data_IF_307207143944
#
_entry.id   IF_307207143944
#
_cell.length_a   1.000
_cell.length_b   1.000
_cell.length_c   1.000
_cell.angle_alpha   90.00
_cell.angle_beta   90.00
_cell.angle_gamma   90.00
#
_symmetry.space_group_name_H-M   'P 1'
#
loop_
_entity.id
_entity.type
_entity.pdbx_description
1 polymer ?
#
# COMPACT_ATOMS: atom_id res chain seq x y z
N UNK A 1 -24.72 -46.70 -51.62
CA UNK A 1 -25.00 -45.62 -52.70
C UNK A 1 -25.04 -44.62 -51.69
N UNK A 2 -25.07 -43.14 -51.86
CA UNK A 2 -24.08 -42.78 -52.97
C UNK A 2 -22.72 -42.11 -52.52
N UNK A 3 -21.84 -42.08 -52.58
CA UNK A 3 -20.69 -41.14 -52.56
C UNK A 3 -21.07 -39.46 -53.28
N UNK A 4 -20.97 -38.94 -52.67
CA UNK A 4 -20.38 -37.23 -53.32
C UNK A 4 -19.05 -36.66 -52.92
N UNK A 5 -18.10 -36.56 -53.69
CA UNK A 5 -17.12 -35.57 -54.11
C UNK A 5 -17.60 -34.20 -54.34
N UNK A 6 -16.44 -33.15 -53.87
CA UNK A 6 -16.10 -31.67 -54.37
C UNK A 6 -15.19 -31.43 -54.21
N UNK A 7 -14.37 -31.38 -54.77
CA UNK A 7 -13.02 -30.22 -55.08
C UNK A 7 -13.54 -29.18 -55.14
N UNK A 8 -13.09 -28.19 -54.70
CA UNK A 8 -13.05 -27.03 -54.90
C UNK A 8 -11.40 -26.62 -54.28
N UNK A 9 -10.41 -25.99 -55.90
CA UNK A 9 -9.44 -25.61 -55.72
C UNK A 9 -9.55 -23.64 -55.96
N UNK A 10 -8.95 -23.03 -55.14
CA UNK A 10 -8.87 -21.95 -55.58
C UNK A 10 -7.47 -20.96 -54.69
N UNK A 11 -6.93 -20.24 -55.48
CA UNK A 11 -5.97 -19.01 -55.25
C UNK A 11 -5.19 -18.75 -53.95
N UNK A 12 -3.75 -19.11 -55.04
CA UNK A 12 -2.29 -17.98 -53.97
C UNK A 12 -2.91 -16.69 -53.60
N UNK A 13 -2.56 -16.68 -52.39
CA UNK A 13 -2.62 -15.66 -51.84
C UNK A 13 -1.59 -15.32 -50.77
N UNK A 14 -0.31 -15.73 -51.13
CA UNK A 14 0.75 -15.31 -50.30
C UNK A 14 0.84 -13.87 -49.56
N UNK A 15 0.22 -13.95 -48.47
CA UNK A 15 -0.09 -12.31 -47.63
C UNK A 15 1.52 -12.70 -46.96
N UNK A 16 2.47 -12.11 -46.87
CA UNK A 16 3.46 -11.89 -46.68
C UNK A 16 3.18 -10.98 -45.27
N UNK A 17 3.20 -11.71 -44.42
CA UNK A 17 2.97 -11.53 -42.84
C UNK A 17 4.80 -10.76 -42.51
N UNK A 18 4.81 -9.09 -42.66
CA UNK A 18 5.48 -8.56 -42.48
C UNK A 18 5.53 -8.47 -40.47
N UNK A 19 6.00 -8.89 -39.77
CA UNK A 19 6.01 -8.95 -38.43
C UNK A 19 6.18 -7.71 -38.61
N UNK A 20 4.60 -6.78 -37.85
CA UNK A 20 4.50 -5.54 -37.51
C UNK A 20 5.20 -5.73 -35.96
N UNK A 21 6.23 -5.53 -35.85
CA UNK A 21 7.34 -4.88 -34.40
C UNK A 21 6.14 -4.20 -33.64
N UNK A 22 5.35 -4.93 -32.77
CA UNK A 22 4.56 -3.83 -31.29
C UNK A 22 6.00 -2.69 -30.96
N UNK A 23 5.05 -1.93 -31.22
CA UNK A 23 5.83 -0.53 -31.13
C UNK A 23 5.51 0.07 -29.41
N UNK A 24 5.04 -1.39 -28.37
CA UNK A 24 4.62 -0.89 -26.83
C UNK A 24 5.59 -1.69 -25.81
N UNK A 25 6.64 -1.54 -26.80
CA UNK A 25 7.92 -2.21 -25.38
C UNK A 25 9.29 -1.41 -25.80
N UNK A 26 9.12 -0.15 -26.24
CA UNK A 26 10.21 0.89 -26.03
C UNK A 26 9.92 1.73 -25.37
N UNK A 27 10.85 2.18 -24.38
CA UNK A 27 10.87 3.18 -23.25
C UNK A 27 10.20 4.26 -24.19
N UNK A 28 9.36 4.59 -24.75
CA UNK A 28 8.73 6.18 -25.44
C UNK A 28 8.97 7.21 -24.31
N UNK A 29 9.81 8.13 -24.00
CA UNK A 29 9.61 9.25 -22.91
C UNK A 29 11.21 9.66 -22.51
N UNK A 30 10.86 10.48 -21.80
CA UNK A 30 12.09 11.45 -21.17
C UNK A 30 12.90 10.36 -20.45
N UNK A 31 14.12 10.30 -20.74
CA UNK A 31 15.39 9.75 -19.85
C UNK A 31 14.96 9.95 -18.36
N UNK A 32 15.37 10.82 -17.93
CA UNK A 32 15.62 10.98 -16.77
C UNK A 32 13.69 10.74 -15.46
N UNK A 33 12.82 11.18 -16.05
CA UNK A 33 11.64 10.81 -15.50
C UNK A 33 11.36 9.31 -15.09
N UNK A 34 11.62 8.57 -16.78
CA UNK A 34 11.19 7.65 -16.73
C UNK A 34 12.02 6.41 -16.36
N UNK A 35 13.38 6.70 -16.13
CA UNK A 35 14.40 5.82 -15.92
C UNK A 35 15.56 6.34 -14.77
N UNK A 36 16.15 7.13 -14.65
CA UNK A 36 17.00 8.40 -13.56
C UNK A 36 16.26 8.05 -12.37
N UNK A 37 15.02 9.00 -12.16
CA UNK A 37 14.55 9.25 -11.36
C UNK A 37 14.00 8.25 -10.36
N UNK A 38 13.36 6.92 -11.28
CA UNK A 38 13.36 5.88 -10.49
C UNK A 38 13.93 4.72 -9.73
N UNK A 39 15.43 5.20 -10.23
CA UNK A 39 16.85 4.34 -9.88
C UNK A 39 17.00 5.00 -8.83
N UNK A 40 17.53 6.38 -8.68
CA UNK A 40 17.72 7.53 -7.91
C UNK A 40 16.56 7.13 -6.20
N UNK A 41 15.15 7.03 -6.76
CA UNK A 41 14.30 6.93 -5.57
C UNK A 41 14.66 5.56 -5.23
N UNK A 42 15.19 4.65 -5.60
CA UNK A 42 15.34 3.13 -5.48
C UNK A 42 16.53 3.08 -4.32
N UNK A 43 17.10 3.59 -5.00
CA UNK A 43 19.17 3.43 -4.32
C UNK A 43 19.53 4.36 -3.60
N UNK A 44 18.89 5.38 -3.73
CA UNK A 44 19.85 6.78 -3.39
C UNK A 44 19.37 7.41 -2.10
N UNK A 45 17.92 7.28 -2.38
CA UNK A 45 16.65 8.31 -1.44
C UNK A 45 16.48 8.04 -0.10
N UNK A 46 16.90 6.73 0.09
CA UNK A 46 17.09 6.35 1.46
C UNK A 46 17.90 6.97 2.46
N UNK A 47 19.22 7.24 1.73
CA UNK A 47 20.27 7.59 2.87
C UNK A 47 20.16 9.07 2.05
N UNK A 48 19.95 9.75 1.20
CA UNK A 48 19.94 11.05 0.71
C UNK A 48 18.54 11.73 -0.17
N UNK A 49 17.81 11.46 1.30
CA UNK A 49 16.18 11.74 1.07
C UNK A 49 16.04 13.09 1.77
N UNK A 50 14.40 13.15 2.12
CA UNK A 50 14.00 14.00 3.06
C UNK A 50 14.13 14.21 4.41
N UNK A 51 14.33 12.74 4.90
CA UNK A 51 14.00 12.74 6.21
C UNK A 51 16.21 12.21 6.42
N UNK A 52 16.82 11.67 5.59
CA UNK A 52 17.85 11.79 6.02
C UNK A 52 19.17 12.12 4.95
N UNK A 53 20.34 13.19 5.13
CA UNK A 53 21.17 13.45 4.24
C UNK A 53 22.54 13.63 4.48
N UNK A 54 22.20 11.90 4.43
CA UNK A 54 23.93 11.38 4.71
C UNK A 54 24.99 12.07 3.70
N UNK A 55 26.08 12.55 4.09
CA UNK A 55 27.03 13.59 3.76
C UNK A 55 26.52 14.68 3.35
N UNK A 56 25.49 14.80 3.95
CA UNK A 56 24.89 16.71 3.49
C UNK A 56 24.39 16.55 2.44
N UNK A 57 24.05 15.08 1.51
CA UNK A 57 23.21 15.53 0.47
C UNK A 57 21.66 15.25 0.40
N UNK A 58 21.04 16.05 -0.83
CA UNK A 58 19.76 15.32 -1.18
C UNK A 58 19.91 15.02 -2.80
N UNK A 59 19.00 14.09 -2.90
CA UNK A 59 18.54 13.64 -4.65
C UNK A 59 17.48 13.87 -4.64
N UNK A 60 16.34 14.60 -3.92
CA UNK A 60 14.71 13.32 -3.54
C UNK A 60 14.20 15.11 -4.79
N UNK A 61 15.11 15.88 -4.87
CA UNK A 61 14.28 17.13 -6.07
C UNK A 61 15.29 17.13 -6.96
N UNK A 62 14.64 18.01 -8.17
CA UNK A 62 16.03 17.87 -9.11
C UNK A 62 17.08 19.04 -9.05
N UNK A 63 16.65 20.03 -7.84
CA UNK A 63 17.26 21.36 -7.34
C UNK A 63 18.27 20.96 -6.25
N UNK A 64 17.81 19.57 -5.31
CA UNK A 64 18.60 18.91 -4.70
C UNK A 64 19.60 18.32 -5.45
N UNK A 65 19.66 17.54 -6.46
CA UNK A 65 20.87 16.91 -7.19
C UNK A 65 21.44 17.60 -7.66
N UNK A 66 20.98 18.83 -8.27
CA UNK A 66 22.10 19.93 -9.02
C UNK A 66 22.92 20.55 -7.91
N UNK A 67 22.68 20.41 -6.42
CA UNK A 67 23.28 21.31 -5.37
C UNK A 67 24.21 20.90 -4.61
N UNK A 68 24.22 19.09 -4.99
CA UNK A 68 25.88 18.46 -3.92
C UNK A 68 25.72 18.45 -2.94
N UNK A 69 26.77 17.74 -2.13
CA UNK A 69 26.89 17.62 -0.88
C UNK A 69 27.79 18.68 0.04
N UNK A 70 28.49 17.85 1.39
CA UNK A 70 29.13 18.30 2.30
C UNK A 70 30.47 19.34 1.63
N UNK A 71 30.97 18.87 0.79
CA UNK A 71 32.28 18.86 0.02
C UNK A 71 31.86 20.21 -1.04
N UNK A 72 32.84 21.34 -0.49
CA UNK A 72 33.15 22.84 -1.01
C UNK A 72 33.77 22.05 -2.01
N UNK A 73 33.38 22.09 -3.18
CA UNK A 73 34.04 22.37 -4.55
C UNK A 73 33.70 21.36 -5.87
N UNK A 74 32.99 20.21 -5.06
CA UNK A 74 33.13 18.69 -6.07
C UNK A 74 31.36 18.64 -6.18
N UNK A 75 31.10 19.32 -7.79
CA UNK A 75 29.83 18.46 -8.47
C UNK A 75 29.23 17.67 -8.45
N UNK A 76 28.66 17.33 -7.74
CA UNK A 76 27.65 15.57 -7.95
C UNK A 76 27.64 14.92 -9.27
N UNK A 77 27.24 15.99 -10.07
CA UNK A 77 27.17 15.81 -11.37
C UNK A 77 27.54 16.85 -12.16
N UNK A 78 28.74 17.00 -13.07
CA UNK A 78 29.96 17.58 -13.77
C UNK A 78 28.93 17.58 -15.07
N UNK A 79 28.15 18.04 -15.87
CA UNK A 79 27.24 18.33 -16.78
C UNK A 79 28.16 17.91 -18.38
N UNK A 80 27.64 17.31 -18.88
CA UNK A 80 28.97 16.27 -20.18
C UNK A 80 30.42 15.53 -19.68
N UNK A 81 30.68 15.66 -18.10
CA UNK A 81 31.49 14.99 -18.07
C UNK A 81 31.20 13.90 -16.88
N UNK A 82 31.31 12.51 -16.96
CA UNK A 82 31.43 11.68 -16.59
C UNK A 82 32.15 11.15 -15.35
N UNK A 83 33.39 11.72 -15.65
CA UNK A 83 34.84 11.25 -15.06
C UNK A 83 34.79 11.63 -14.14
N UNK A 84 34.60 13.34 -14.20
CA UNK A 84 34.60 14.36 -12.81
C UNK A 84 33.32 14.49 -12.40
N UNK A 85 32.17 13.59 -12.60
CA UNK A 85 31.28 13.56 -11.86
C UNK A 85 31.25 12.70 -10.38
N UNK A 86 31.60 13.50 -9.30
CA UNK A 86 31.34 12.60 -8.33
C UNK A 86 30.28 11.57 -7.95
N UNK A 87 28.95 11.40 -8.42
CA UNK A 87 28.30 10.49 -8.15
C UNK A 87 28.36 9.31 -9.15
N UNK A 88 29.18 9.33 -10.17
CA UNK A 88 29.32 7.93 -10.87
C UNK A 88 30.61 7.14 -10.24
N UNK A 89 32.11 8.18 -10.03
CA UNK A 89 32.89 7.87 -8.75
C UNK A 89 32.79 6.94 -7.70
N UNK A 90 31.60 7.34 -6.97
CA UNK A 90 31.16 7.26 -5.72
C UNK A 90 30.94 5.35 -6.03
N UNK A 91 29.69 5.68 -7.17
CA UNK A 91 28.80 4.18 -7.09
C UNK A 91 29.53 3.09 -8.22
N UNK A 92 30.61 3.47 -8.26
CA UNK A 92 31.99 2.30 -9.45
C UNK A 92 32.65 2.33 -7.98
N UNK A 93 32.70 2.74 -7.29
CA UNK A 93 34.31 2.20 -6.52
C UNK A 93 34.04 0.71 -6.02
N UNK A 94 34.92 -0.14 -5.80
CA UNK A 94 35.14 -1.46 -4.66
C UNK A 94 34.08 -1.49 -3.54
N UNK A 95 32.95 -2.45 -3.42
CA UNK A 95 32.81 -2.56 -2.39
C UNK A 95 32.81 -2.63 -0.75
N UNK A 96 34.43 -2.88 -0.67
CA UNK A 96 34.68 -2.43 0.69
C UNK A 96 35.45 -1.20 0.75
N UNK A 97 35.44 -0.40 -0.32
CA UNK A 97 36.41 1.41 0.20
C UNK A 97 34.78 1.89 1.07
N UNK A 98 35.52 2.55 2.33
CA UNK A 98 34.76 3.50 2.55
C UNK A 98 34.06 4.39 1.97
N UNK A 99 34.37 5.00 0.73
CA UNK A 99 33.43 6.00 0.35
C UNK A 99 32.38 5.17 -1.13
N UNK A 100 32.61 4.23 -1.02
CA UNK A 100 31.41 3.34 -2.12
C UNK A 100 30.08 3.72 -1.55
N UNK A 101 29.35 3.78 -2.79
CA UNK A 101 28.13 4.31 -2.27
C UNK A 101 27.24 2.92 -3.35
N UNK A 102 26.25 1.93 -2.62
CA UNK A 102 25.68 2.21 -1.27
C UNK A 102 26.93 1.88 -0.34
N UNK A 103 26.90 2.08 0.75
CA UNK A 103 27.67 1.69 2.02
C UNK A 103 27.17 0.46 2.11
N UNK A 104 28.48 -0.55 2.38
CA UNK A 104 28.38 -2.06 2.89
C UNK A 104 27.98 -2.60 4.21
N UNK A 105 28.15 -1.71 4.87
CA UNK A 105 27.98 -2.00 6.54
C UNK A 105 26.32 -2.52 7.32
N UNK A 106 25.45 -3.00 6.04
CA UNK A 106 24.46 -3.76 6.02
C UNK A 106 24.19 -4.81 4.82
N UNK A 107 24.49 -5.97 4.92
CA UNK A 107 23.96 -7.05 4.15
C UNK A 107 22.81 -6.89 3.21
N UNK A 108 21.48 -6.50 4.37
CA UNK A 108 20.02 -7.35 4.23
C UNK A 108 19.71 -5.78 3.21
N UNK A 109 20.00 -4.95 3.25
CA UNK A 109 20.06 -3.52 2.17
C UNK A 109 20.86 -3.16 1.17
N UNK A 110 21.70 -4.01 0.83
CA UNK A 110 22.94 -3.63 0.21
C UNK A 110 22.10 -3.62 -1.63
N UNK A 111 21.98 -2.66 -2.11
CA UNK A 111 21.15 -2.53 -3.07
C UNK A 111 21.98 -1.65 -4.45
N UNK A 112 23.32 -1.92 -5.09
CA UNK A 112 24.03 -1.66 -5.78
C UNK A 112 23.73 -0.98 -7.13
N UNK A 113 23.81 -0.09 -7.90
CA UNK A 113 23.47 0.29 -8.97
C UNK A 113 24.39 -0.80 -10.43
N UNK A 114 22.89 -1.45 -11.18
CA UNK A 114 23.50 -2.19 -12.19
C UNK A 114 23.91 -1.95 -13.05
N UNK A 115 24.73 -2.72 -14.37
CA UNK A 115 25.51 -2.08 -14.92
C UNK A 115 25.06 -1.50 -15.88
N UNK A 116 23.71 -1.76 -16.43
CA UNK A 116 22.45 -1.22 -17.51
C UNK A 116 22.34 0.26 -16.66
N UNK A 117 21.69 0.23 -15.63
CA UNK A 117 21.27 1.81 -15.05
C UNK A 117 22.54 2.54 -14.81
N UNK A 118 23.50 1.85 -14.49
CA UNK A 118 24.93 3.07 -14.82
C UNK A 118 25.51 3.64 -16.02
N UNK A 119 24.87 2.55 -17.32
CA UNK A 119 25.04 2.48 -18.21
C UNK A 119 24.05 3.90 -18.96
N UNK A 120 23.00 4.01 -18.13
CA UNK A 120 22.25 5.29 -18.73
C UNK A 120 22.62 6.36 -18.04
N UNK A 121 22.94 6.11 -16.56
CA UNK A 121 23.85 7.53 -16.03
C UNK A 121 24.47 7.70 -16.45
N UNK A 122 25.97 7.07 -17.44
CA UNK A 122 26.52 7.85 -17.65
C UNK A 122 26.39 8.46 -18.97
N UNK A 123 24.99 7.86 -20.10
CA UNK A 123 24.65 8.42 -20.54
C UNK A 123 24.25 9.91 -20.63
N UNK A 124 23.27 9.69 -19.66
CA UNK A 124 22.76 11.16 -19.40
C UNK A 124 23.50 12.31 -19.28
N UNK A 125 24.24 11.45 -18.53
CA UNK A 125 25.65 12.85 -17.66
C UNK A 125 25.93 13.14 -19.08
N UNK A 126 26.85 12.73 -19.91
CA UNK A 126 27.39 12.40 -21.05
C UNK A 126 26.66 13.64 -21.81
N UNK A 127 25.28 13.48 -22.05
CA UNK A 127 24.62 14.56 -22.59
C UNK A 127 24.31 15.33 -22.03
N UNK A 128 24.94 16.22 -20.96
CA UNK A 128 24.44 17.59 -20.52
C UNK A 128 23.78 17.34 -18.97
N UNK A 129 23.30 15.95 -18.37
CA UNK A 129 22.14 15.61 -17.33
C UNK A 129 21.33 16.79 -17.85
N UNK A 130 20.40 16.63 -18.90
CA UNK A 130 19.20 17.27 -19.18
C UNK A 130 18.14 16.63 -18.44
N UNK A 131 17.45 17.34 -17.94
CA UNK A 131 16.10 16.78 -17.47
C UNK A 131 15.12 16.77 -18.61
N UNK A 132 15.43 17.05 -19.53
CA UNK A 132 14.29 16.97 -20.84
C UNK A 132 14.77 16.24 -21.74
N UNK A 133 15.98 15.11 -21.89
CA UNK A 133 16.47 14.38 -22.68
C UNK A 133 15.42 13.27 -22.97
N UNK A 134 15.44 12.78 -23.99
CA UNK A 134 14.83 11.78 -24.75
C UNK A 134 15.49 10.66 -24.74
N UNK A 135 14.47 9.25 -24.83
CA UNK A 135 15.29 7.81 -25.09
C UNK A 135 15.87 8.10 -26.30
N UNK A 136 14.90 8.88 -27.35
CA UNK A 136 15.36 8.59 -29.08
C UNK A 136 16.45 9.31 -29.05
N UNK A 137 17.32 10.31 -28.05
CA UNK A 137 18.44 11.00 -28.41
C UNK A 137 19.57 10.06 -28.03
N UNK A 138 19.09 9.01 -27.10
CA UNK A 138 20.64 8.21 -26.85
C UNK A 138 21.14 7.11 -27.65
N UNK A 139 21.97 6.56 -27.81
CA UNK A 139 23.14 5.58 -28.45
C UNK A 139 22.49 4.37 -28.52
N UNK A 140 22.59 3.83 -29.78
CA UNK A 140 22.01 2.47 -29.71
C UNK A 140 21.92 0.98 -28.69
N UNK A 141 23.34 1.10 -27.86
CA UNK A 141 23.61 0.57 -27.02
C UNK A 141 22.97 1.41 -25.51
N UNK A 142 22.97 1.98 -25.06
CA UNK A 142 21.92 3.28 -24.48
C UNK A 142 20.77 2.56 -24.31
N UNK A 143 20.24 2.67 -25.95
CA UNK A 143 18.65 2.94 -25.71
C UNK A 143 18.05 0.97 -25.35
N UNK A 144 18.91 -0.06 -25.69
CA UNK A 144 19.08 -1.47 -25.25
C UNK A 144 18.96 -1.07 -23.84
N UNK A 145 20.20 -0.22 -23.27
CA UNK A 145 20.00 -0.56 -21.52
C UNK A 145 18.80 0.12 -21.40
N UNK A 146 18.18 1.03 -21.62
CA UNK A 146 17.08 1.88 -21.59
C UNK A 146 15.58 0.93 -21.48
N UNK A 147 15.67 0.41 -22.59
CA UNK A 147 14.29 -0.60 -22.54
C UNK A 147 14.54 -1.87 -21.37
N UNK A 148 15.87 -2.20 -21.21
CA UNK A 148 16.48 -3.24 -19.75
C UNK A 148 15.80 -2.81 -19.09
N UNK A 149 15.96 -1.18 -18.13
CA UNK A 149 15.95 -1.24 -17.07
C UNK A 149 14.25 -1.09 -16.64
N UNK A 150 13.69 -0.11 -18.17
CA UNK A 150 12.38 -0.16 -18.58
C UNK A 150 11.41 -1.40 -17.57
N UNK A 151 11.75 -2.41 -18.77
CA UNK A 151 11.21 -3.72 -18.23
C UNK A 151 11.55 -4.44 -16.80
N UNK A 152 12.92 -4.07 -16.17
CA UNK A 152 13.09 -4.48 -14.84
C UNK A 152 12.84 -3.43 -13.84
N UNK A 153 12.68 -2.28 -13.84
CA UNK A 153 12.28 -1.28 -13.04
C UNK A 153 12.45 -1.31 -11.27
N UNK A 154 14.02 -0.54 -10.47
CA UNK A 154 14.19 -1.53 -9.57
C UNK A 154 12.70 -0.34 -8.84
N UNK A 155 12.20 -1.30 -7.90
CA UNK A 155 10.95 -1.26 -6.71
C UNK A 155 11.91 -0.54 -5.60
N UNK A 156 10.98 0.65 -5.58
CA UNK A 156 11.54 2.14 -4.23
C UNK A 156 11.58 1.24 -3.07
N UNK A 157 12.68 1.45 -2.40
CA UNK A 157 12.68 1.09 -1.05
C UNK A 157 11.68 1.72 -0.07
N UNK A 158 10.47 1.90 0.22
CA UNK A 158 9.91 2.86 1.38
C UNK A 158 11.14 3.00 2.47
N UNK A 159 10.93 4.26 3.25
CA UNK A 159 11.76 4.32 4.45
C UNK A 159 11.33 3.18 5.07
N UNK A 160 11.25 3.33 6.42
CA UNK A 160 10.43 2.21 7.63
C UNK A 160 9.61 3.28 7.94
N UNK A 161 9.71 4.44 8.36
CA UNK A 161 8.42 5.19 8.82
C UNK A 161 7.50 5.42 7.07
N UNK A 162 8.08 5.36 6.14
CA UNK A 162 6.80 5.18 5.11
C UNK A 162 6.17 4.03 5.18
N UNK A 163 6.44 3.08 5.74
CA UNK A 163 6.52 1.72 5.60
C UNK A 163 4.87 1.68 6.42
N UNK A 164 5.40 2.10 7.61
CA UNK A 164 4.33 2.96 8.87
C UNK A 164 3.39 3.33 8.60
N UNK A 165 3.21 4.21 7.33
CA UNK A 165 2.13 4.94 6.93
C UNK A 165 0.90 4.13 6.70
N UNK A 166 -0.12 4.04 7.25
CA UNK A 166 -1.83 3.63 6.59
C UNK A 166 -2.15 3.84 4.93
N UNK A 167 -1.95 3.07 4.50
CA UNK A 167 -2.11 3.12 3.06
C UNK A 167 -3.71 3.27 2.88
N UNK A 168 -4.20 4.25 2.49
CA UNK A 168 -5.63 4.41 2.56
C UNK A 168 -5.99 4.23 0.85
N UNK A 169 -7.11 3.38 0.45
CA UNK A 169 -7.38 3.32 -0.75
C UNK A 169 -7.63 4.74 -1.61
N UNK A 170 -7.27 4.66 -2.70
CA UNK A 170 -7.22 6.01 -3.86
C UNK A 170 -9.13 5.82 -4.05
N UNK A 171 -10.07 6.31 -3.63
CA UNK A 171 -10.96 6.66 -4.24
C UNK A 171 -11.55 7.82 -4.78
N UNK A 172 -12.67 7.74 -5.60
CA UNK A 172 -13.66 8.93 -6.37
C UNK A 172 -14.36 9.68 -5.34
N UNK A 173 -14.46 11.06 -5.19
CA UNK A 173 -14.96 11.95 -4.81
C UNK A 173 -16.10 11.17 -4.07
N UNK A 174 -16.84 11.75 -3.35
CA UNK A 174 -18.21 11.47 -3.01
C UNK A 174 -19.01 12.69 -3.69
N UNK A 175 -20.62 11.99 -4.36
CA UNK A 175 -21.10 13.21 -4.28
C UNK A 175 -21.77 14.13 -3.49
N UNK A 176 -22.14 15.07 -3.54
CA UNK A 176 -22.16 16.46 -2.66
C UNK A 176 -23.54 16.10 -2.33
N UNK A 177 -25.02 15.43 -3.17
CA UNK A 177 -26.11 15.38 -2.95
C UNK A 177 -26.69 14.31 -1.81
N UNK A 178 -25.96 13.55 -2.06
CA UNK A 178 -25.65 11.82 -1.29
C UNK A 178 -25.23 12.76 0.39
N UNK A 179 -24.41 13.15 0.40
CA UNK A 179 -23.69 14.25 1.65
C UNK A 179 -24.50 14.66 2.64
N UNK A 180 -25.34 15.66 1.42
CA UNK A 180 -26.62 16.66 2.08
C UNK A 180 -27.72 15.80 2.59
N UNK A 181 -28.02 15.02 2.12
CA UNK A 181 -29.42 13.75 2.40
C UNK A 181 -28.70 13.31 3.59
N UNK A 182 -28.00 12.78 3.87
CA UNK A 182 -27.23 12.61 5.67
C UNK A 182 -27.12 13.37 6.09
N UNK A 183 -26.62 14.82 5.87
CA UNK A 183 -26.45 15.83 6.59
C UNK A 183 -27.89 16.34 6.95
N UNK A 184 -29.20 16.32 6.48
CA UNK A 184 -30.78 16.62 6.45
C UNK A 184 -31.21 15.07 7.46
N UNK A 185 -30.52 13.95 7.78
CA UNK A 185 -30.63 12.86 8.38
C UNK A 185 -30.00 13.24 10.01
N UNK A 186 -29.37 14.50 10.37
CA UNK A 186 -28.42 14.43 11.50
C UNK A 186 -27.12 13.52 11.35
N UNK A 187 -26.95 12.58 9.98
CA UNK A 187 -26.02 11.81 10.00
C UNK A 187 -24.48 13.05 9.33
N UNK A 188 -23.32 12.46 10.16
CA UNK A 188 -22.35 12.81 10.04
C UNK A 188 -21.32 12.13 9.00
N UNK A 189 -21.09 12.79 7.90
CA UNK A 189 -20.66 12.74 7.13
C UNK A 189 -19.30 13.23 6.10
N UNK A 190 -18.02 12.62 6.87
CA UNK A 190 -16.49 13.65 6.18
C UNK A 190 -15.73 12.72 5.52
N UNK A 191 -14.46 13.63 5.20
CA UNK A 191 -13.34 12.85 4.93
C UNK A 191 -12.79 12.29 6.09
N UNK A 192 -11.83 11.54 5.83
CA UNK A 192 -11.28 10.73 7.16
C UNK A 192 -9.69 11.59 7.65
N UNK A 193 -9.40 11.71 6.53
CA UNK A 193 -8.03 12.51 6.49
C UNK A 193 -7.68 13.81 5.65
N UNK A 194 -7.17 14.54 5.17
CA UNK A 194 -7.20 16.00 4.72
C UNK A 194 -6.90 15.48 3.18
N UNK A 195 -5.97 14.44 2.70
CA UNK A 195 -5.88 14.11 1.07
C UNK A 195 -6.54 12.76 1.05
N UNK A 196 -7.49 12.56 1.14
CA UNK A 196 -8.13 11.52 1.01
C UNK A 196 -9.56 11.67 0.79
N UNK A 197 -10.58 10.86 -0.31
CA UNK A 197 -11.75 11.14 -0.76
C UNK A 197 -12.95 9.61 0.40
N UNK A 198 -11.78 8.90 1.10
CA UNK A 198 -12.43 8.04 2.06
C UNK A 198 -12.98 8.81 2.82
N UNK A 199 -14.29 8.06 3.14
CA UNK A 199 -15.20 8.54 4.31
C UNK A 199 -15.27 8.15 5.16
N UNK A 200 -15.61 8.62 6.43
CA UNK A 200 -16.26 8.21 7.85
C UNK A 200 -17.56 8.82 7.78
N UNK A 201 -18.60 7.71 8.00
CA UNK A 201 -20.26 8.27 8.67
C UNK A 201 -20.36 7.76 10.01
N UNK A 202 -21.23 8.91 10.79
CA UNK A 202 -21.23 8.15 12.05
C UNK A 202 -22.87 8.84 12.07
N UNK A 203 -23.50 7.78 12.09
CA UNK A 203 -25.05 8.03 12.16
C UNK A 203 -25.83 7.80 13.75
N UNK A 204 -24.49 7.37 14.95
CA UNK A 204 -24.87 6.90 16.43
C UNK A 204 -25.46 8.30 16.92
N UNK A 205 -25.79 9.19 16.78
CA UNK A 205 -26.51 10.55 16.94
C UNK A 205 -28.01 10.51 16.71
N UNK A 206 -27.82 9.70 15.43
CA UNK A 206 -29.61 9.60 15.16
C UNK A 206 -30.28 8.81 15.82
N UNK A 207 -29.70 8.00 17.25
CA UNK A 207 -30.19 6.46 17.98
C UNK A 207 -31.30 5.68 16.90
N UNK A 208 -31.86 5.28 17.70
CA UNK A 208 -33.06 4.30 17.09
C UNK A 208 -33.91 5.16 15.89
N UNK A 209 -33.40 5.81 15.65
CA UNK A 209 -35.26 6.75 14.32
C UNK A 209 -33.42 6.39 12.97
N UNK A 210 -32.59 6.04 12.88
CA UNK A 210 -31.66 5.51 12.36
C UNK A 210 -32.07 3.68 12.10
N UNK A 211 -32.60 3.48 10.94
CA UNK A 211 -33.03 2.20 10.94
C UNK A 211 -32.49 1.18 9.93
N UNK A 212 -32.82 0.26 9.47
CA UNK A 212 -32.40 -0.35 8.51
C UNK A 212 -33.12 -0.23 6.91
N UNK A 213 -33.89 0.77 6.58
CA UNK A 213 -34.39 1.99 5.51
C UNK A 213 -33.50 2.80 5.38
N UNK A 214 -33.16 3.47 6.58
CA UNK A 214 -31.99 4.63 6.31
C UNK A 214 -31.21 4.21 6.08
N UNK A 215 -30.37 2.78 6.00
CA UNK A 215 -29.17 2.29 5.35
C UNK A 215 -28.85 2.90 3.56
N UNK A 216 -30.29 3.01 3.07
CA UNK A 216 -30.26 3.03 1.44
C UNK A 216 -29.35 4.26 1.40
N UNK A 217 -29.57 5.39 2.20
CA UNK A 217 -28.88 6.74 1.84
C UNK A 217 -27.32 6.46 1.77
N UNK A 218 -26.96 5.57 2.32
CA UNK A 218 -25.47 5.34 2.42
C UNK A 218 -25.07 4.70 0.74
N UNK A 219 -26.09 3.83 0.24
CA UNK A 219 -25.48 3.57 -1.04
C UNK A 219 -24.78 4.15 -1.92
N UNK A 220 -24.70 5.34 -2.36
CA UNK A 220 -24.21 6.13 -3.25
C UNK A 220 -23.05 6.65 -3.01
N UNK A 221 -22.53 6.17 -1.54
CA UNK A 221 -21.00 5.88 -0.84
C UNK A 221 -20.50 4.94 -0.88
N UNK A 222 -20.80 3.94 -1.03
CA UNK A 222 -20.10 2.33 -1.18
C UNK A 222 -18.69 2.12 -1.80
N UNK A 223 -18.35 3.51 -2.84
CA UNK A 223 -17.12 2.94 -3.23
C UNK A 223 -16.22 4.32 -2.34
N UNK A 224 -16.74 4.69 -1.22
CA UNK A 224 -15.83 5.65 -0.46
C UNK A 224 -15.99 5.27 0.82
N UNK A 225 -17.03 4.90 1.25
CA UNK A 225 -17.10 4.57 3.02
C UNK A 225 -16.50 3.37 3.46
N UNK A 226 -15.24 4.11 4.20
CA UNK A 226 -14.11 3.13 4.76
C UNK A 226 -14.95 2.87 6.51
N UNK A 227 -15.23 4.06 7.36
CA UNK A 227 -15.73 3.93 8.25
C UNK A 227 -17.21 4.34 8.79
N UNK A 228 -17.66 3.40 9.33
CA UNK A 228 -19.23 3.12 9.69
C UNK A 228 -19.17 3.05 11.03
N UNK A 229 -20.04 4.07 11.40
CA UNK A 229 -20.43 4.15 13.08
C UNK A 229 -22.02 4.06 13.16
N UNK A 230 -23.07 2.58 13.72
CA UNK A 230 -24.16 2.54 13.56
C UNK A 230 -24.06 2.46 15.36
N UNK A 231 -23.77 2.64 15.92
CA UNK A 231 -23.53 2.08 17.73
C UNK A 231 -24.92 2.80 18.02
N UNK A 232 -25.90 2.37 18.85
CA UNK A 232 -27.07 2.65 19.67
C UNK A 232 -28.12 2.98 18.31
N UNK A 233 -28.02 2.53 16.71
CA UNK A 233 -29.18 2.61 16.28
C UNK A 233 -29.56 1.81 16.37
N UNK A 234 -31.15 1.85 15.77
CA UNK A 234 -32.29 0.95 15.10
C UNK A 234 -31.99 0.05 13.92
N UNK A 235 -30.60 -0.23 13.57
CA UNK A 235 -30.25 -1.66 12.61
C UNK A 235 -31.02 -2.79 13.20
N UNK A 236 -30.75 -3.74 12.25
CA UNK A 236 -30.60 -5.17 12.82
C UNK A 236 -30.58 -6.12 11.23
N UNK A 237 -30.11 -7.40 11.81
CA UNK A 237 -30.04 -8.29 10.96
C UNK A 237 -30.47 -8.42 9.72
N UNK A 238 -31.38 -7.31 9.37
CA UNK A 238 -32.17 -7.06 7.72
C UNK A 238 -31.09 -6.16 7.02
N UNK A 239 -30.47 -4.98 7.96
CA UNK A 239 -29.39 -3.76 7.69
C UNK A 239 -28.28 -4.28 6.93
N UNK A 240 -28.03 -5.36 7.65
CA UNK A 240 -26.57 -6.15 7.15
C UNK A 240 -26.01 -6.35 5.75
N UNK A 241 -27.51 -6.93 5.70
CA UNK A 241 -27.49 -6.62 3.46
C UNK A 241 -26.83 -5.81 2.78
N UNK A 242 -27.14 -4.70 3.44
CA UNK A 242 -26.41 -3.32 2.76
C UNK A 242 -25.31 -3.32 3.11
N UNK A 243 -24.95 -3.32 4.75
CA UNK A 243 -23.70 -3.03 5.06
C UNK A 243 -22.70 -3.91 3.79
N UNK A 244 -22.90 -5.40 4.08
CA UNK A 244 -22.12 -5.64 3.32
C UNK A 244 -21.80 -5.64 1.77
N UNK A 245 -22.63 -4.57 1.45
CA UNK A 245 -22.26 -3.53 0.13
C UNK A 245 -20.92 -2.72 0.16
N UNK A 246 -20.77 -2.70 1.09
CA UNK A 246 -19.38 -1.55 1.06
C UNK A 246 -18.19 -2.04 0.96
N UNK A 247 -17.59 -2.38 0.03
CA UNK A 247 -16.50 -3.04 0.18
C UNK A 247 -15.05 -3.29 0.25
N UNK A 248 -15.29 -1.16 0.78
CA UNK A 248 -13.91 -0.86 1.80
C UNK A 248 -13.83 -0.84 2.87
N UNK A 249 -15.28 -1.32 3.44
CA UNK A 249 -15.39 -0.89 5.02
C UNK A 249 -14.36 -1.76 5.62
N UNK A 250 -13.40 -1.09 6.14
CA UNK A 250 -12.52 -1.59 7.46
C UNK A 250 -12.82 -1.40 8.97
N UNK A 251 -13.68 -0.52 8.93
CA UNK A 251 -13.91 -0.34 10.33
C UNK A 251 -15.96 -0.04 10.69
N UNK A 252 -16.03 -1.27 11.48
CA UNK A 252 -17.28 -0.94 11.70
C UNK A 252 -17.74 -1.00 13.07
N UNK A 253 -18.86 -0.40 13.61
CA UNK A 253 -19.57 0.11 14.44
C UNK A 253 -20.71 -0.51 14.73
N UNK A 254 -20.90 -1.02 15.76
CA UNK A 254 -22.39 -1.70 15.95
C UNK A 254 -23.19 -2.00 17.26
N UNK A 255 -22.18 -1.40 18.24
CA UNK A 255 -22.36 -1.27 19.48
C UNK A 255 -24.01 -1.10 20.08
N UNK A 256 -24.67 -1.66 20.72
CA UNK A 256 -26.25 -2.16 21.00
C UNK A 256 -27.10 -1.54 20.38
N UNK A 257 -26.82 -2.60 18.79
CA UNK A 257 -27.72 -2.70 17.91
C UNK A 257 -28.34 -3.67 18.07
N UNK A 258 -29.80 -4.09 17.54
CA UNK A 258 -30.40 -5.23 17.18
C UNK A 258 -29.49 -6.75 16.64
N UNK A 259 -28.32 -6.31 16.44
CA UNK A 259 -27.54 -7.68 15.14
C UNK A 259 -27.02 -8.51 16.29
N UNK A 260 -27.53 -9.85 15.52
CA UNK A 260 -27.51 -11.37 15.95
C UNK A 260 -26.51 -11.80 15.24
N UNK A 261 -26.66 -13.13 15.48
CA UNK A 261 -25.82 -13.94 14.83
C UNK A 261 -26.01 -14.23 13.31
N UNK A 262 -27.25 -14.02 12.63
CA UNK A 262 -27.88 -13.96 11.46
C UNK A 262 -27.60 -12.46 10.85
N UNK A 263 -26.94 -11.46 11.21
CA UNK A 263 -26.59 -10.38 10.78
C UNK A 263 -24.92 -10.25 10.77
N UNK A 264 -24.19 -10.96 11.93
CA UNK A 264 -23.02 -11.19 11.85
C UNK A 264 -22.58 -12.26 10.22
N UNK A 265 -23.51 -13.07 9.83
CA UNK A 265 -23.16 -14.10 8.76
C UNK A 265 -23.03 -13.40 7.21
N UNK A 266 -23.79 -12.22 7.51
CA UNK A 266 -23.86 -11.77 6.48
C UNK A 266 -22.73 -10.34 6.22
N UNK A 267 -22.40 -9.73 6.88
CA UNK A 267 -21.18 -9.09 7.47
C UNK A 267 -19.81 -10.18 7.00
N UNK A 268 -19.58 -11.59 6.94
CA UNK A 268 -18.04 -12.37 6.49
C UNK A 268 -17.77 -12.08 5.40
N UNK A 269 -18.42 -11.38 4.39
CA UNK A 269 -18.10 -11.34 2.67
C UNK A 269 -17.49 -9.68 2.86
N UNK A 270 -17.28 -8.96 4.18
CA UNK A 270 -16.24 -8.00 4.35
C UNK A 270 -14.85 -7.95 4.32
N UNK A 271 -14.21 -8.16 3.12
CA UNK A 271 -12.90 -9.04 3.48
C UNK A 271 -11.88 -7.87 3.66
N UNK A 272 -12.21 -6.38 3.76
CA UNK A 272 -11.33 -5.49 4.26
C UNK A 272 -11.57 -5.27 5.73
N UNK A 273 -12.50 -5.85 6.26
CA UNK A 273 -12.84 -5.51 7.53
C UNK A 273 -11.55 -5.58 8.57
N UNK A 274 -11.22 -4.62 9.45
CA UNK A 274 -9.84 -4.69 10.27
C UNK A 274 -10.66 -4.79 11.83
N UNK A 275 -11.84 -3.85 12.06
CA UNK A 275 -12.28 -3.32 13.11
C UNK A 275 -13.92 -3.27 13.30
N UNK A 276 -14.43 -4.26 13.99
CA UNK A 276 -15.50 -5.05 14.31
C UNK A 276 -15.72 -4.54 15.51
N UNK A 277 -17.32 -3.50 16.29
CA UNK A 277 -17.32 -3.76 17.63
C UNK A 277 -18.74 -4.20 17.61
N UNK A 278 -19.18 -5.32 18.12
CA UNK A 278 -20.45 -5.68 19.10
C UNK A 278 -20.92 -6.00 20.19
N UNK A 279 -19.72 -5.02 20.85
CA UNK A 279 -20.20 -4.49 22.29
C UNK A 279 -21.82 -4.40 22.14
N UNK A 280 -22.18 -5.47 23.18
CA UNK A 280 -23.77 -5.11 23.89
C UNK A 280 -24.99 -5.71 22.17
N UNK A 281 -24.51 -6.75 21.56
CA UNK A 281 -24.98 -7.10 20.84
C UNK A 281 -25.56 -8.62 21.39
N UNK A 282 -26.64 -9.21 20.66
CA UNK A 282 -26.93 -10.49 20.59
C UNK A 282 -26.34 -11.69 19.98
N UNK A 283 -25.08 -11.33 19.61
CA UNK A 283 -24.39 -12.27 19.04
C UNK A 283 -23.74 -13.53 19.92
N UNK A 284 -23.53 -14.64 19.97
CA UNK A 284 -23.07 -15.40 20.12
C UNK A 284 -21.96 -16.43 19.35
N UNK A 285 -21.50 -17.68 20.35
CA UNK A 285 -20.75 -18.59 19.82
C UNK A 285 -20.82 -18.46 17.95
N UNK A 286 -21.91 -19.33 17.80
CA UNK A 286 -22.69 -19.21 16.43
C UNK A 286 -22.20 -18.39 15.56
N UNK A 287 -21.24 -17.48 15.55
CA UNK A 287 -20.86 -16.30 14.83
C UNK A 287 -19.56 -16.54 14.59
N UNK A 288 -18.55 -17.61 15.44
CA UNK A 288 -17.06 -17.77 15.77
C UNK A 288 -16.47 -17.96 14.67
N UNK A 289 -17.21 -19.03 13.50
CA UNK A 289 -17.33 -19.21 12.52
C UNK A 289 -17.15 -18.21 10.81
N UNK A 290 -18.33 -17.35 11.14
CA UNK A 290 -18.39 -15.97 10.58
C UNK A 290 -17.22 -15.25 10.70
N UNK A 291 -17.26 -14.84 11.89
CA UNK A 291 -15.89 -13.59 12.30
C UNK A 291 -14.63 -14.02 11.77
N UNK A 292 -14.28 -15.65 12.33
CA UNK A 292 -12.88 -16.35 11.66
C UNK A 292 -13.30 -16.31 9.62
N UNK A 293 -13.66 -15.41 8.92
CA UNK A 293 -13.50 -15.64 7.54
C UNK A 293 -13.00 -14.16 7.38
N UNK A 294 -13.45 -12.89 7.70
CA UNK A 294 -12.89 -11.92 7.89
C UNK A 294 -11.08 -11.38 8.38
N UNK A 295 -10.55 -12.22 7.28
CA UNK A 295 -8.97 -12.71 7.46
C UNK A 295 -8.41 -10.88 7.35
N UNK A 296 -8.90 -10.06 7.09
CA UNK A 296 -7.87 -8.74 7.68
C UNK A 296 -8.23 -7.96 9.23
N UNK A 297 -9.02 -8.79 9.67
CA UNK A 297 -10.06 -8.56 10.89
C UNK A 297 -8.49 -8.84 12.41
N UNK A 298 -8.31 -7.76 12.81
CA UNK A 298 -7.12 -6.98 13.54
C UNK A 298 -7.85 -6.85 15.47
N UNK A 299 -9.45 -6.23 15.18
CA UNK A 299 -9.88 -5.85 16.59
C UNK A 299 -11.34 -6.38 16.39
N UNK A 300 -11.52 -6.90 17.10
CA UNK A 300 -12.95 -7.73 17.46
C UNK A 300 -13.52 -7.06 18.71
N UNK A 301 -14.64 -6.46 19.30
CA UNK A 301 -14.61 -6.55 20.72
C UNK A 301 -16.34 -7.20 20.69
N UNK A 302 -16.34 -7.90 22.02
CA UNK A 302 -17.37 -8.72 22.10
C UNK A 302 -17.73 -8.75 23.79
N UNK A 303 -16.96 -7.82 24.45
CA UNK A 303 -18.07 -7.55 25.69
C UNK A 303 -19.67 -7.28 25.61
N UNK A 304 -20.11 -7.72 26.71
CA UNK A 304 -21.82 -7.83 26.82
C UNK A 304 -22.41 -8.46 25.91
N UNK A 305 -21.76 -9.51 25.50
CA UNK A 305 -22.25 -10.40 24.17
C UNK A 305 -22.86 -12.00 24.48
N UNK A 306 -23.13 -13.07 24.09
CA UNK A 306 -23.47 -13.92 24.09
C UNK A 306 -22.16 -15.00 24.02
N UNK A 307 -20.77 -14.23 23.67
CA UNK A 307 -19.84 -14.95 23.36
C UNK A 307 -19.10 -15.29 24.62
N UNK A 308 -19.14 -16.64 24.47
CA UNK A 308 -18.16 -17.50 26.03
C UNK A 308 -16.91 -17.18 25.52
N UNK A 309 -15.88 -17.27 26.71
CA UNK A 309 -14.33 -16.96 26.54
C UNK A 309 -14.01 -18.57 26.30
N UNK A 310 -14.56 -19.54 25.79
CA UNK A 310 -14.21 -20.34 24.89
C UNK A 310 -14.58 -20.31 23.55
N UNK A 311 -15.36 -19.68 23.29
CA UNK A 311 -15.79 -18.58 21.92
C UNK A 311 -14.79 -17.89 21.52
N UNK A 312 -14.57 -16.76 22.45
CA UNK A 312 -13.52 -16.02 22.18
C UNK A 312 -12.22 -16.72 21.77
N UNK A 313 -11.71 -17.30 22.72
CA UNK A 313 -10.44 -18.22 22.99
C UNK A 313 -10.54 -18.77 21.13
N UNK A 314 -11.26 -19.47 21.10
CA UNK A 314 -11.42 -19.84 19.24
C UNK A 314 -10.96 -19.41 18.40
N UNK A 315 -11.81 -17.78 18.22
CA UNK A 315 -12.14 -17.12 17.46
C UNK A 315 -10.51 -16.27 17.28
N UNK A 316 -9.75 -16.35 18.81
CA UNK A 316 -8.60 -15.64 18.71
C UNK A 316 -7.14 -16.45 18.05
N UNK A 317 -7.37 -18.05 18.44
CA UNK A 317 -6.41 -19.19 18.02
C UNK A 317 -6.66 -19.20 15.90
N UNK A 318 -7.46 -18.59 15.68
CA UNK A 318 -8.24 -18.44 14.03
C UNK A 318 -6.95 -17.45 13.30
N UNK A 319 -6.95 -16.09 14.21
CA UNK A 319 -5.65 -14.79 13.83
C UNK A 319 -4.67 -15.34 14.30
N UNK A 320 -4.09 -15.92 15.43
CA UNK A 320 -2.58 -15.45 15.75
C UNK A 320 -2.25 -17.17 15.40
N UNK A 321 -0.99 -16.69 14.82
CA UNK A 321 0.21 -17.63 14.79
C UNK A 321 0.36 -18.16 16.98
N UNK A 322 -0.32 -19.39 17.24
CA UNK A 322 -0.19 -19.91 18.52
C UNK A 322 1.79 -20.22 18.76
N UNK A 323 2.01 -20.52 18.21
CA UNK A 323 3.62 -20.96 18.41
C UNK A 323 4.11 -19.20 18.79
N UNK A 324 3.66 -18.53 17.88
CA UNK A 324 4.76 -16.82 18.11
C UNK A 324 4.04 -16.68 19.67
N UNK A 325 2.97 -16.45 19.34
CA UNK A 325 1.82 -16.22 20.64
C UNK A 325 2.52 -16.70 22.04
N UNK A 326 2.46 -17.78 21.69
CA UNK A 326 3.09 -18.69 23.35
C UNK A 326 4.45 -18.29 23.47
N UNK A 327 5.37 -18.49 22.82
CA UNK A 327 6.81 -17.75 22.78
C UNK A 327 6.43 -16.30 23.45
N UNK A 328 5.78 -15.13 22.79
CA UNK A 328 5.80 -13.71 23.53
C UNK A 328 5.23 -14.01 25.04
N UNK A 329 4.22 -14.83 24.80
CA UNK A 329 3.81 -14.95 26.75
C UNK A 329 4.71 -15.14 27.38
N UNK A 330 5.19 -16.19 27.04
CA UNK A 330 6.68 -16.58 28.00
C UNK A 330 7.23 -16.03 28.21
N UNK A 331 7.94 -14.92 26.94
CA UNK A 331 8.67 -13.86 27.46
C UNK A 331 8.37 -12.93 28.45
N UNK A 332 7.35 -12.10 27.81
CA UNK A 332 6.67 -11.67 28.71
C UNK A 332 6.45 -11.55 30.07
N UNK A 333 5.95 -12.67 30.55
CA UNK A 333 5.55 -13.20 32.17
C UNK A 333 6.92 -13.68 33.00
N UNK A 334 8.24 -13.33 31.85
CA UNK A 334 9.70 -13.64 32.52
C UNK A 334 10.07 -12.57 32.89
N UNK A 335 9.73 -11.32 31.61
CA UNK A 335 10.23 -9.94 31.94
C UNK A 335 9.13 -9.27 33.07
N UNK A 336 7.97 -10.03 32.79
CA UNK A 336 7.46 -9.53 34.26
C UNK A 336 7.43 -9.87 35.72
N UNK A 337 7.85 -10.92 35.80
CA UNK A 337 8.64 -11.55 37.49
C UNK A 337 10.11 -11.05 37.10
N UNK A 338 10.97 -10.79 36.30
CA UNK A 338 12.34 -9.64 36.47
C UNK A 338 11.88 -9.00 37.29
N UNK A 339 10.74 -7.75 36.79
CA UNK A 339 10.28 -6.37 36.88
C UNK A 339 10.21 -6.46 38.49
N UNK A 340 9.33 -7.58 38.68
CA UNK A 340 8.56 -7.75 40.43
C UNK A 340 9.75 -7.65 41.27
N UNK A 341 10.75 -8.59 40.93
CA UNK A 341 12.18 -9.26 41.44
C UNK A 341 12.45 -7.51 41.95
N UNK A 342 12.80 -6.64 40.82
CA UNK A 342 13.65 -5.43 40.86
C UNK A 342 12.88 -4.61 41.77
N UNK A 343 11.58 -4.39 41.84
CA UNK A 343 10.75 -3.33 42.04
C UNK A 343 10.63 -4.00 43.82
N UNK A 344 11.01 -5.10 44.08
CA UNK A 344 10.65 -5.39 45.67
C UNK A 344 12.23 -5.59 46.01
N UNK A 345 13.16 -5.27 45.36
CA UNK A 345 14.26 -5.18 45.96
C UNK A 345 14.92 -3.44 46.61
N UNK A 346 13.85 -2.71 45.47
CA UNK A 346 13.91 -1.14 46.39
C UNK A 346 12.99 -1.23 47.36
N UNK A 347 11.98 -1.90 47.63
CA UNK A 347 11.51 -1.43 48.95
C UNK A 347 12.23 -1.95 50.06
N UNK A 348 12.78 -3.72 50.28
CA UNK A 348 13.10 -3.70 51.38
C UNK A 348 14.75 -2.92 51.77
#
# INVERSE_FOLDING_TARGET
MKIYSAILSSLSGLLLVLPVASAKDEPSGNVFSSLIKPVLAAKCIQCHGPEKDKGKLRMHTKEDLLKGGREVGGDIIVKGNVEDSELIFRITLPKDEDEAMPPFEDEEHYNPVTSQELQIMKAWIKLGASFDLLVSDLDESSRKAAAHVYKNMPKKLLSATAKLQPQLPTVPKADPKALEALREEGVLAMPIAQNTNAIYVNASYSGKGFDDGKLALLKPLSNQLLWLNLARTGVTDAGMSSVAGFNFLNRLHLENTAVTDAGVAKLSSLSELQYLNLYGTEVSDASVNNLAKLKKLEKVFLWQTKVTDEGADSLQKTFVDQKKFNALQSERNKVKAYLEKVEGAEEA
#
